data_IF_635492738519
#
_entry.id   IF_635492738519
#
_cell.length_a   1.000
_cell.length_b   1.000
_cell.length_c   1.000
_cell.angle_alpha   90.00
_cell.angle_beta   90.00
_cell.angle_gamma   90.00
#
_symmetry.space_group_name_H-M   'P 1'
#
loop_
_entity.id
_entity.type
_entity.pdbx_description
1 polymer ?
#
# COMPACT_ATOMS: atom_id res chain seq x y z
N UNK A 1 -18.42 50.79 23.31
CA UNK A 1 -19.26 49.70 22.52
C UNK A 1 -18.81 49.23 21.34
N UNK A 2 -18.24 50.29 20.54
CA UNK A 2 -17.58 49.91 19.09
C UNK A 2 -16.51 49.42 19.11
N UNK A 3 -15.20 49.26 19.99
CA UNK A 3 -14.48 49.07 20.56
C UNK A 3 -14.30 47.31 20.65
N UNK A 4 -15.26 47.14 21.68
CA UNK A 4 -15.66 45.34 21.57
C UNK A 4 -16.28 44.79 20.64
N UNK A 5 -16.94 45.39 19.64
CA UNK A 5 -17.58 45.23 18.76
C UNK A 5 -16.43 44.25 17.55
N UNK A 6 -15.27 45.29 17.56
CA UNK A 6 -13.75 44.96 16.77
C UNK A 6 -13.20 43.64 17.19
N UNK A 7 -13.45 43.63 18.64
CA UNK A 7 -12.03 42.72 19.34
C UNK A 7 -12.95 41.34 19.19
N UNK A 8 -14.38 41.59 18.86
CA UNK A 8 -15.33 40.20 18.76
C UNK A 8 -14.82 39.79 17.60
N UNK A 9 -14.93 40.46 16.39
CA UNK A 9 -14.75 40.29 15.38
C UNK A 9 -13.83 39.58 14.68
N UNK A 10 -12.31 40.42 15.30
CA UNK A 10 -11.28 39.74 15.21
C UNK A 10 -11.12 37.98 16.18
N UNK A 11 -11.79 38.16 16.91
CA UNK A 11 -11.73 36.50 17.53
C UNK A 11 -12.62 35.78 16.73
N UNK A 12 -13.95 36.32 16.23
CA UNK A 12 -14.60 35.52 15.25
C UNK A 12 -13.51 34.89 14.03
N UNK A 13 -13.12 35.80 13.32
CA UNK A 13 -12.13 35.67 12.07
C UNK A 13 -10.96 34.86 12.76
N UNK A 14 -9.99 34.74 13.47
CA UNK A 14 -8.75 33.67 14.38
C UNK A 14 -9.42 32.46 14.74
N UNK A 15 -10.41 32.32 14.69
CA UNK A 15 -11.01 30.88 15.06
C UNK A 15 -11.93 30.38 14.04
N UNK A 16 -12.07 30.86 12.81
CA UNK A 16 -12.55 30.37 11.77
C UNK A 16 -11.35 29.66 10.81
N UNK A 17 -9.74 30.26 11.16
CA UNK A 17 -8.62 29.86 10.52
C UNK A 17 -8.22 28.41 11.64
N UNK A 18 -8.39 27.78 12.16
CA UNK A 18 -8.48 27.04 12.99
C UNK A 18 -8.80 25.23 12.46
N UNK A 19 -9.94 25.60 11.71
CA UNK A 19 -10.98 24.97 11.24
C UNK A 19 -10.57 24.66 9.85
N UNK A 20 -9.78 25.04 9.61
CA UNK A 20 -9.12 24.54 8.01
C UNK A 20 -7.98 24.36 7.66
N UNK A 21 -7.48 24.18 9.38
CA UNK A 21 -5.99 23.36 9.34
C UNK A 21 -5.46 21.95 9.62
N UNK A 22 -6.67 21.26 9.67
CA UNK A 22 -6.90 19.59 9.80
C UNK A 22 -7.00 18.99 8.62
N UNK A 23 -7.27 19.63 7.67
CA UNK A 23 -7.32 18.94 6.24
C UNK A 23 -6.16 18.82 5.49
N UNK A 24 -5.04 19.00 6.21
CA UNK A 24 -4.10 17.59 5.67
C UNK A 24 -4.30 16.39 5.14
N UNK A 25 -4.64 16.10 4.08
CA UNK A 25 -5.18 14.80 3.63
C UNK A 25 -3.96 13.94 3.52
N UNK A 26 -4.05 13.46 5.07
CA UNK A 26 -2.99 12.25 5.22
C UNK A 26 -4.13 10.96 5.19
N UNK A 27 -3.59 10.32 4.52
CA UNK A 27 -4.48 9.11 4.55
C UNK A 27 -4.50 7.91 5.43
N UNK A 28 -5.80 7.44 6.14
CA UNK A 28 -5.70 6.32 7.21
C UNK A 28 -4.64 5.69 6.66
N UNK A 29 -3.99 4.83 8.19
CA UNK A 29 -2.68 3.81 7.72
C UNK A 29 -3.44 2.90 7.04
N UNK A 30 -4.92 2.20 7.23
CA UNK A 30 -5.29 1.37 6.12
C UNK A 30 -5.42 1.62 4.58
N UNK A 31 -5.56 2.88 4.61
CA UNK A 31 -5.02 3.06 3.17
C UNK A 31 -3.74 3.55 2.94
N UNK A 32 -2.88 3.52 3.33
CA UNK A 32 -1.44 3.81 3.04
C UNK A 32 -0.76 2.62 2.89
N UNK A 33 -1.39 1.33 3.48
CA UNK A 33 -1.49 0.10 3.47
C UNK A 33 -1.95 -0.39 2.25
N UNK A 34 -3.38 -0.18 1.80
CA UNK A 34 -4.06 -0.71 0.64
C UNK A 34 -3.14 -0.07 -0.48
N UNK A 35 -2.85 1.39 -0.77
CA UNK A 35 -1.86 2.03 -1.54
C UNK A 35 -0.84 1.04 -1.79
N UNK A 36 0.20 0.70 -0.88
CA UNK A 36 1.30 -0.30 -1.07
C UNK A 36 1.03 -1.37 -1.56
N UNK A 37 0.28 -1.98 -1.18
CA UNK A 37 -0.67 -3.60 -1.49
C UNK A 37 -1.18 -3.22 -3.25
N UNK A 38 -1.59 -2.23 -3.62
CA UNK A 38 -2.16 -1.69 -4.92
C UNK A 38 -0.92 -1.39 -5.88
N UNK A 39 0.31 -0.94 -5.55
CA UNK A 39 1.75 -1.17 -5.56
C UNK A 39 2.20 -2.68 -6.46
N UNK A 40 2.23 -3.30 -5.46
CA UNK A 40 2.50 -4.83 -5.90
C UNK A 40 1.61 -5.37 -6.37
N UNK A 41 0.25 -4.97 -6.67
CA UNK A 41 -0.87 -6.17 -7.18
C UNK A 41 -0.96 -5.29 -8.87
N UNK A 42 -0.74 -4.08 -8.60
CA UNK A 42 -0.79 -3.47 -10.17
C UNK A 42 0.83 -4.01 -10.85
N UNK A 43 1.26 -3.50 -10.14
CA UNK A 43 3.05 -3.77 -10.81
C UNK A 43 3.21 -5.15 -11.04
N UNK A 44 2.81 -5.88 -10.29
CA UNK A 44 2.79 -7.70 -11.13
C UNK A 44 2.01 -7.80 -12.00
N UNK A 45 0.88 -7.72 -12.04
CA UNK A 45 -0.05 -7.48 -13.36
C UNK A 45 0.35 -6.85 -14.48
N UNK A 46 0.59 -5.32 -14.40
CA UNK A 46 1.48 -4.88 -15.29
C UNK A 46 2.80 -5.03 -15.78
N UNK A 47 3.75 -5.79 -15.15
CA UNK A 47 5.06 -6.23 -15.39
C UNK A 47 6.05 -4.51 -14.95
N UNK A 48 5.63 -3.84 -13.97
CA UNK A 48 6.05 -2.33 -13.52
C UNK A 48 7.44 -2.69 -12.20
N UNK A 49 8.76 -2.91 -12.61
CA UNK A 49 9.21 -3.16 -11.47
C UNK A 49 9.38 -1.78 -10.70
N UNK A 50 9.14 -0.46 -11.32
CA UNK A 50 9.25 0.54 -10.35
C UNK A 50 8.13 0.60 -9.19
N UNK A 51 6.77 -0.10 -9.57
CA UNK A 51 6.15 0.07 -8.68
C UNK A 51 6.00 -1.02 -7.42
N UNK A 52 6.89 -1.86 -7.75
CA UNK A 52 7.06 -3.05 -7.00
C UNK A 52 8.24 -2.67 -5.93
N UNK A 53 9.01 -2.14 -6.51
CA UNK A 53 10.45 -0.89 -5.41
C UNK A 53 8.97 -0.34 -4.65
N UNK A 54 8.12 0.36 -4.46
CA UNK A 54 7.17 1.06 -3.79
C UNK A 54 6.72 -0.30 -2.65
N UNK A 55 5.96 -1.26 -2.91
CA UNK A 55 5.47 -1.95 -2.69
C UNK A 55 6.15 -2.77 -1.40
N UNK A 56 7.94 -2.53 -1.52
CA UNK A 56 8.52 -3.47 -0.90
C UNK A 56 9.46 -2.82 -0.06
N UNK A 57 10.09 -3.28 1.34
CA UNK A 57 11.16 -2.76 1.81
C UNK A 57 12.61 -3.11 1.07
N UNK A 58 13.42 -2.38 0.80
CA UNK A 58 14.80 -3.05 -0.03
C UNK A 58 15.43 -4.78 0.37
N UNK A 59 15.73 -4.25 1.17
CA UNK A 59 15.92 -5.88 2.01
C UNK A 59 15.21 -6.85 1.65
N UNK A 60 13.44 -6.85 1.38
CA UNK A 60 12.86 -7.92 1.90
C UNK A 60 13.42 -9.20 1.50
N UNK A 61 12.77 -10.10 1.51
CA UNK A 61 12.78 -11.75 0.99
C UNK A 61 11.45 -12.24 0.73
N UNK A 62 11.14 -13.07 -0.61
CA UNK A 62 9.93 -13.55 -0.62
C UNK A 62 10.00 -15.34 -0.71
N UNK A 63 9.28 -15.37 0.79
CA UNK A 63 9.22 -17.17 0.94
C UNK A 63 8.01 -17.91 0.75
N UNK A 64 8.36 -18.86 -0.53
CA UNK A 64 7.38 -19.80 -1.15
C UNK A 64 7.88 -21.33 -0.93
N UNK A 65 6.51 -21.70 -0.51
CA UNK A 65 6.69 -23.97 -0.25
C UNK A 65 6.10 -24.27 -1.50
N UNK A 66 6.81 -24.86 -1.95
CA UNK A 66 6.19 -25.85 -3.15
C UNK A 66 6.76 -27.56 -3.39
N UNK A 67 5.81 -28.26 -3.83
CA UNK A 67 6.82 -29.43 -3.44
C UNK A 67 7.19 -29.54 -1.72
N UNK A 68 7.27 -29.26 -0.68
CA UNK A 68 7.70 -29.91 0.56
C UNK A 68 8.84 -29.39 0.20
N UNK A 69 9.59 -28.51 -0.20
CA UNK A 69 10.94 -27.50 -0.58
C UNK A 69 10.52 -26.14 -0.48
N UNK A 70 11.07 -25.28 0.77
CA UNK A 70 11.30 -23.85 1.04
C UNK A 70 11.88 -23.18 -0.09
N UNK A 71 10.91 -22.71 -0.93
CA UNK A 71 12.25 -21.57 -1.38
C UNK A 71 12.46 -19.93 -1.18
N UNK A 72 13.66 -19.52 -1.06
CA UNK A 72 13.56 -18.14 -1.11
C UNK A 72 14.36 -17.39 -2.17
N UNK A 73 13.29 -16.14 -2.70
CA UNK A 73 13.74 -15.03 -3.31
C UNK A 73 14.19 -14.19 -2.63
N UNK A 74 15.30 -13.68 -3.39
CA UNK A 74 16.00 -11.83 -2.71
C UNK A 74 15.13 -11.23 -3.14
N UNK A 75 14.82 -10.20 -3.19
CA UNK A 75 13.80 -9.12 -3.57
C UNK A 75 14.26 -8.31 -4.48
N UNK A 76 15.36 -8.23 -4.61
CA UNK A 76 15.87 -7.68 -6.01
C UNK A 76 16.18 -8.46 -7.13
N UNK A 77 16.20 -10.55 -7.20
CA UNK A 77 15.94 -11.14 -7.95
C UNK A 77 14.75 -11.27 -8.35
N UNK A 78 13.57 -11.35 -7.66
CA UNK A 78 12.30 -10.95 -7.69
C UNK A 78 11.60 -9.91 -8.11
N UNK A 79 11.87 -9.01 -8.46
CA UNK A 79 11.53 -7.77 -8.84
C UNK A 79 12.13 -7.85 -10.37
N UNK A 80 13.28 -8.13 -10.56
CA UNK A 80 13.80 -8.26 -11.93
C UNK A 80 13.35 -9.13 -12.90
N UNK A 81 12.46 -10.21 -12.45
CA UNK A 81 12.12 -11.05 -12.54
C UNK A 81 10.81 -10.31 -13.66
N UNK A 82 10.15 -8.70 -13.10
CA UNK A 82 8.94 -8.69 -14.26
C UNK A 82 10.03 -6.90 -15.03
N UNK A 83 9.94 -7.38 -16.75
CA UNK A 83 10.38 -6.67 -17.52
C UNK A 83 9.33 -5.91 -18.18
N UNK A 84 9.02 -4.62 -18.58
CA UNK A 84 8.08 -3.64 -19.16
C UNK A 84 7.35 -3.96 -20.47
N UNK A 85 6.39 -4.19 -20.36
CA UNK A 85 5.31 -4.50 -21.64
C UNK A 85 5.16 -6.13 -21.78
N UNK A 86 5.54 -6.75 -20.96
CA UNK A 86 4.97 -7.94 -20.53
C UNK A 86 3.66 -8.21 -19.51
N UNK A 87 2.76 -7.67 -19.78
CA UNK A 87 1.82 -7.61 -18.82
C UNK A 87 1.20 -9.08 -18.94
N UNK A 88 1.14 -9.48 -17.46
CA UNK A 88 0.17 -10.75 -16.82
C UNK A 88 -1.11 -10.86 -16.56
N UNK A 89 -1.73 -11.53 -16.68
CA UNK A 89 -3.27 -11.79 -16.35
C UNK A 89 -3.67 -12.11 -15.10
N UNK A 90 -2.54 -11.34 -13.93
CA UNK A 90 -2.85 -11.67 -12.63
C UNK A 90 -3.60 -10.68 -11.94
N UNK A 91 -4.70 -11.24 -11.44
CA UNK A 91 -5.96 -10.77 -10.72
C UNK A 91 -5.80 -10.42 -9.22
N UNK A 92 -5.31 -9.67 -8.61
CA UNK A 92 -5.44 -8.87 -7.44
C UNK A 92 -6.61 -8.78 -6.49
N UNK A 93 -6.73 -8.79 -5.19
CA UNK A 93 -7.47 -8.83 -4.18
C UNK A 93 -6.73 -8.62 -2.82
N UNK A 94 -7.09 -8.15 -2.27
CA UNK A 94 -6.46 -7.86 -0.73
C UNK A 94 -7.56 -8.09 0.09
N UNK A 95 -7.35 -9.51 0.95
CA UNK A 95 -8.39 -10.46 1.67
C UNK A 95 -8.28 -9.80 3.20
N UNK A 96 -7.24 -9.05 3.18
CA UNK A 96 -7.37 -8.52 5.26
C UNK A 96 -6.44 -8.17 5.28
N UNK A 97 -6.50 -6.98 6.17
CA UNK A 97 -5.44 -6.16 6.55
C UNK A 97 -5.55 -6.32 8.16
N UNK A 98 -5.11 -6.53 8.71
CA UNK A 98 -4.61 -6.24 10.28
C UNK A 98 -3.52 -5.09 10.92
N UNK A 99 -3.86 -4.21 11.37
CA UNK A 99 -2.58 -3.04 11.92
C UNK A 99 -3.09 -3.28 13.87
N UNK A 100 -1.59 -2.97 14.32
CA UNK A 100 -1.47 -2.96 15.44
C UNK A 100 -0.17 -2.21 16.00
N UNK A 101 -0.53 -1.19 16.22
CA UNK A 101 0.35 -0.16 16.33
C UNK A 101 1.26 0.54 15.14
N UNK A 102 2.37 0.33 15.06
CA UNK A 102 3.13 0.33 14.37
C UNK A 102 3.39 -0.64 12.92
N UNK A 103 2.99 -1.69 13.51
CA UNK A 103 2.86 -2.95 12.84
C UNK A 103 1.72 -3.28 11.97
N UNK A 104 1.61 -4.01 10.65
CA UNK A 104 0.70 -4.51 9.98
C UNK A 104 0.64 -5.76 9.70
N UNK A 105 -0.49 -6.86 9.19
CA UNK A 105 -0.29 -7.95 8.51
C UNK A 105 -1.25 -7.92 7.46
N UNK A 106 -0.95 -8.06 6.10
CA UNK A 106 -2.52 -7.92 5.09
C UNK A 106 -1.98 -9.44 4.38
N UNK A 107 -3.08 -10.00 3.87
CA UNK A 107 -2.90 -11.02 2.64
C UNK A 107 -3.83 -10.82 1.25
N UNK A 108 -3.19 -11.27 0.56
CA UNK A 108 -3.36 -10.85 -1.06
C UNK A 108 -3.85 -12.08 -1.61
N UNK A 109 -4.91 -11.77 -2.06
CA UNK A 109 -4.89 -13.10 -3.18
C UNK A 109 -4.48 -12.59 -4.56
N UNK A 110 -3.64 -13.52 -5.29
CA UNK A 110 -3.43 -13.28 -7.16
C UNK A 110 -3.44 -14.55 -7.72
N UNK A 111 -4.95 -14.56 -8.12
CA UNK A 111 -5.59 -15.29 -9.57
C UNK A 111 -4.47 -15.00 -10.64
N UNK A 112 -4.36 -16.01 -10.93
CA UNK A 112 -3.31 -16.28 -12.50
C UNK A 112 -4.32 -17.42 -13.75
N UNK A 113 -5.38 -17.31 -14.08
CA UNK A 113 -5.78 -17.51 -14.98
C UNK A 113 -5.55 -19.01 -16.04
N UNK A 114 -5.05 -18.39 -16.54
CA UNK A 114 -4.00 -18.61 -18.03
C UNK A 114 -3.31 -19.98 -17.51
N UNK A 115 -2.71 -19.81 -16.63
CA UNK A 115 -1.27 -20.72 -15.66
C UNK A 115 -2.70 -21.83 -14.62
N UNK A 116 -3.74 -21.44 -14.49
CA UNK A 116 -4.59 -22.26 -13.27
C UNK A 116 -3.79 -22.52 -12.08
N UNK A 117 -3.17 -21.04 -11.74
CA UNK A 117 -2.42 -21.10 -10.41
C UNK A 117 -3.28 -19.86 -9.27
N UNK A 118 -3.61 -19.86 -8.50
CA UNK A 118 -4.23 -19.33 -7.04
C UNK A 118 -3.14 -19.12 -5.92
N UNK A 119 -2.52 -17.55 -5.75
CA UNK A 119 -1.94 -17.43 -4.72
C UNK A 119 -2.12 -16.91 -3.45
N UNK A 120 -1.45 -16.82 -2.29
CA UNK A 120 -2.18 -16.16 -0.71
C UNK A 120 -0.83 -15.78 -1.16
N UNK A 121 -0.63 -14.42 -0.86
CA UNK A 121 0.52 -13.85 -0.80
C UNK A 121 0.04 -13.09 0.83
N UNK A 122 1.09 -13.52 2.06
CA UNK A 122 0.95 -12.67 3.06
C UNK A 122 2.18 -11.31 3.32
N UNK A 123 2.02 -10.63 3.73
CA UNK A 123 2.71 -8.98 3.57
C UNK A 123 2.94 -8.49 5.39
N UNK A 124 3.93 -8.29 5.78
CA UNK A 124 4.10 -8.02 7.00
C UNK A 124 4.84 -6.62 6.57
N UNK A 125 4.30 -5.76 7.37
CA UNK A 125 4.39 -3.98 7.20
C UNK A 125 5.29 -3.60 8.83
#
# INVERSE_FOLDING_TARGET
MKFSKIVLILLTIIFQSTVFAQTANKKSEKGQIEETLMHYIEGTKNAEPERLQKAFHPDFNLYSVAKDSLRIWKGQEYIGNFKDGKKSNRIGRILFIDIENDAAIAKVEILMPEKQRNYTTIFYY
#
